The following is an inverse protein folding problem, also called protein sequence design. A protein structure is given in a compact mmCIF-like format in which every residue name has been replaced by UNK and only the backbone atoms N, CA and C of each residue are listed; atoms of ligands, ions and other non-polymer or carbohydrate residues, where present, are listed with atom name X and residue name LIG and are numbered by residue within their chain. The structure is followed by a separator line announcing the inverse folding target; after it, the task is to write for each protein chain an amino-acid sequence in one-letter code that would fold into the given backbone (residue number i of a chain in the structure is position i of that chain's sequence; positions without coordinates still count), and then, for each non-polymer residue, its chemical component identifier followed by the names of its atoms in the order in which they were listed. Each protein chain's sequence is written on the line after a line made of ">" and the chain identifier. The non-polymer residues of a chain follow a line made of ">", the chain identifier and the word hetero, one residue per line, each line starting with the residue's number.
data_IF_031889446202
#
_entry.id   IF_031889446202
#
_cell.length_a   1.000
_cell.length_b   1.000
_cell.length_c   1.000
_cell.angle_alpha   90.00
_cell.angle_beta   90.00
_cell.angle_gamma   90.00
#
_symmetry.space_group_name_H-M   'P 1'
#
loop_
_entity.id
_entity.type
_entity.pdbx_description
1 polymer ?
#
# COMPACT_ATOMS: atom_id res chain seq x y z
N UNK A 1 10.19 -4.05 -8.33
CA UNK A 1 10.39 -4.53 -7.05
C UNK A 1 9.00 -4.14 -5.73
N UNK A 2 8.29 -4.91 -5.62
CA UNK A 2 6.99 -4.45 -4.86
C UNK A 2 7.26 -5.51 -3.83
N UNK A 3 6.56 -5.39 -2.06
CA UNK A 3 6.57 -5.82 -0.94
C UNK A 3 4.98 -5.69 -0.32
N UNK A 4 4.10 -5.24 -1.22
CA UNK A 4 2.80 -5.42 -1.03
C UNK A 4 1.95 -6.43 -1.69
N UNK A 5 0.53 -6.98 -1.56
CA UNK A 5 0.11 -7.90 -1.79
C UNK A 5 -0.08 -7.98 -3.66
N UNK A 6 -0.04 -9.09 -4.12
CA UNK A 6 -0.75 -9.31 -5.51
C UNK A 6 -2.16 -9.12 -5.94
N UNK A 7 -2.09 -8.96 -7.35
CA UNK A 7 -4.13 -10.00 -7.30
C UNK A 7 -3.94 -10.93 -8.42
N UNK A 8 -4.36 -12.20 -8.43
CA UNK A 8 -4.37 -12.88 -9.25
C UNK A 8 -5.17 -12.99 -10.19
N UNK A 9 -5.54 -13.64 -11.13
CA UNK A 9 -6.71 -14.45 -12.14
C UNK A 9 -5.79 -14.79 -12.68
N UNK A 10 -6.97 -15.38 -14.03
CA UNK A 10 -6.30 -17.37 -14.33
C UNK A 10 -5.84 -16.71 -15.66
N UNK A 11 -5.83 -15.47 -16.23
CA UNK A 11 -4.50 -15.11 -16.90
C UNK A 11 -2.90 -14.39 -16.32
N UNK A 12 -2.96 -14.01 -15.08
CA UNK A 12 -1.71 -13.48 -14.10
C UNK A 12 -1.48 -14.45 -12.82
N UNK A 13 -1.05 -15.27 -13.08
CA UNK A 13 -0.76 -16.63 -11.88
C UNK A 13 0.70 -16.42 -11.70
N UNK A 14 1.63 -15.87 -11.98
CA UNK A 14 2.59 -15.94 -11.53
C UNK A 14 2.71 -14.13 -10.74
N UNK A 15 3.79 -14.00 -9.46
CA UNK A 15 3.71 -13.02 -8.59
C UNK A 15 3.95 -11.52 -9.48
N UNK A 16 4.93 -11.69 -10.58
CA UNK A 16 5.29 -10.85 -11.47
C UNK A 16 4.17 -9.78 -12.37
N UNK A 17 3.67 -10.93 -13.14
CA UNK A 17 2.28 -10.29 -13.63
C UNK A 17 1.23 -10.15 -12.74
N UNK A 18 0.86 -10.49 -11.65
CA UNK A 18 -0.45 -10.33 -10.53
C UNK A 18 -0.32 -8.87 -9.91
N UNK A 19 1.37 -8.73 -9.18
CA UNK A 19 2.01 -7.50 -8.83
C UNK A 19 1.52 -6.34 -10.11
N UNK A 20 1.87 -6.61 -11.20
CA UNK A 20 1.14 -5.52 -12.32
C UNK A 20 -0.10 -5.31 -12.20
N UNK A 21 -0.97 -6.84 -12.10
CA UNK A 21 -2.28 -6.34 -12.70
C UNK A 21 -3.15 -5.82 -11.48
N UNK A 22 -2.64 -5.93 -9.86
CA UNK A 22 -2.75 -5.03 -8.93
C UNK A 22 -2.42 -3.50 -9.31
N UNK A 23 -1.31 -3.08 -9.94
CA UNK A 23 -1.45 -1.55 -10.11
C UNK A 23 -2.02 -0.97 -11.19
N UNK A 24 -2.52 -2.34 -12.14
CA UNK A 24 -3.31 -1.49 -12.96
C UNK A 24 -4.82 -1.81 -12.42
N UNK A 25 -5.36 -2.56 -11.81
CA UNK A 25 -6.56 -2.41 -10.77
C UNK A 25 -6.61 -1.42 -10.40
N UNK A 26 -5.70 -0.78 -9.61
CA UNK A 26 -5.84 0.59 -8.86
C UNK A 26 -5.89 1.51 -9.68
N UNK A 27 -5.28 1.39 -11.08
CA UNK A 27 -5.34 2.78 -12.07
C UNK A 27 -6.89 2.77 -12.54
N UNK A 28 -7.31 1.59 -12.87
CA UNK A 28 -8.52 2.00 -13.30
C UNK A 28 -9.57 1.92 -12.60
N UNK A 29 -9.74 1.86 -10.66
CA UNK A 29 -10.75 2.36 -9.87
C UNK A 29 -10.77 3.86 -9.51
N UNK A 30 -9.75 3.97 -10.02
CA UNK A 30 -8.98 5.75 -9.74
C UNK A 30 -9.74 6.65 -11.39
N UNK A 31 -10.03 5.85 -12.06
CA UNK A 31 -10.12 6.17 -13.17
C UNK A 31 -8.95 6.97 -13.89
N UNK A 32 -7.76 6.62 -13.69
CA UNK A 32 -6.63 7.63 -14.23
C UNK A 32 -6.70 8.28 -15.70
N UNK A 33 -6.29 9.82 -15.75
CA UNK A 33 -6.27 10.49 -17.01
C UNK A 33 -5.01 10.78 -17.11
N UNK A 34 -4.73 10.90 -18.53
CA UNK A 34 -3.14 11.50 -18.36
C UNK A 34 -2.64 13.33 -17.94
N UNK A 35 -4.08 13.69 -17.79
CA UNK A 35 -4.25 15.27 -17.54
C UNK A 35 -4.01 15.04 -15.57
N UNK A 36 -4.33 14.16 -15.24
CA UNK A 36 -4.23 13.71 -13.69
C UNK A 36 -2.51 14.22 -13.00
N UNK A 37 -3.07 15.01 -12.00
CA UNK A 37 -1.77 14.87 -10.97
C UNK A 37 -2.03 13.92 -9.66
N UNK A 38 -1.21 13.38 -9.24
CA UNK A 38 -1.19 11.91 -8.60
C UNK A 38 -0.49 12.14 -7.52
N UNK A 39 -0.47 12.35 -6.19
CA UNK A 39 0.04 12.18 -5.42
C UNK A 39 0.01 10.66 -4.28
N UNK A 40 1.34 10.04 -4.26
CA UNK A 40 1.29 8.59 -3.47
C UNK A 40 2.10 8.91 -2.36
N UNK A 41 1.65 8.77 -1.59
CA UNK A 41 1.55 8.25 0.15
C UNK A 41 2.49 6.76 0.01
N UNK A 42 3.77 6.97 0.00
CA UNK A 42 4.72 6.18 0.17
C UNK A 42 5.07 4.99 -0.81
N UNK A 43 6.21 5.93 -1.71
CA UNK A 43 6.74 5.54 -2.65
C UNK A 43 7.25 4.00 -3.00
N UNK A 44 7.98 3.31 -2.12
CA UNK A 44 8.27 1.86 -1.71
C UNK A 44 9.36 1.66 -2.53
N UNK A 45 9.61 1.52 -4.04
CA UNK A 45 11.03 1.10 -4.70
C UNK A 45 10.01 1.81 -6.32
N UNK A 46 9.49 2.43 -5.98
CA UNK A 46 8.94 3.39 -7.45
C UNK A 46 7.69 2.61 -8.06
N UNK A 47 7.37 1.49 -7.46
CA UNK A 47 6.75 0.77 -8.83
C UNK A 47 5.12 0.97 -9.24
N UNK A 48 3.99 1.58 -8.51
CA UNK A 48 2.96 2.51 -8.52
C UNK A 48 3.64 3.56 -9.19
N UNK A 49 4.29 4.47 -8.84
CA UNK A 49 4.61 5.90 -9.99
C UNK A 49 4.58 5.69 -11.32
N UNK A 50 6.13 4.70 -11.47
CA UNK A 50 6.77 4.76 -12.86
C UNK A 50 5.47 3.47 -13.68
N UNK A 51 4.51 2.70 -13.38
CA UNK A 51 3.33 2.05 -13.90
C UNK A 51 2.48 2.95 -14.19
N UNK A 52 2.13 3.95 -13.66
CA UNK A 52 1.05 4.70 -13.93
C UNK A 52 1.46 5.92 -14.95
N UNK A 53 2.77 6.66 -14.74
CA UNK A 53 3.72 7.34 -15.68
C UNK A 53 3.83 6.90 -16.55
N UNK A 54 3.98 5.54 -16.94
CA UNK A 54 4.03 4.82 -18.20
C UNK A 54 3.16 4.65 -19.24
N UNK A 55 1.98 4.05 -18.33
CA UNK A 55 0.98 3.36 -19.07
C UNK A 55 -0.07 4.09 -19.17
N UNK A 56 -0.33 5.33 -18.45
CA UNK A 56 -1.72 6.65 -18.23
C UNK A 56 -1.23 7.88 -19.10
N UNK A 57 0.14 8.44 -18.20
CA UNK A 57 0.76 9.05 -19.06
C UNK A 57 0.92 10.14 -17.57
N UNK A 58 0.18 10.33 -16.56
CA UNK A 58 -0.30 11.08 -16.05
C UNK A 58 1.18 11.61 -14.86
N UNK A 59 1.41 12.55 -14.12
CA UNK A 59 1.79 13.56 -13.56
C UNK A 59 1.89 12.14 -11.64
N UNK A 60 3.48 12.60 -11.43
CA UNK A 60 2.60 11.83 -10.00
C UNK A 60 4.02 12.45 -9.30
N UNK A 61 3.70 12.53 -8.07
CA UNK A 61 3.90 13.16 -6.63
C UNK A 61 4.25 12.21 -5.42
N UNK A 62 5.18 11.48 -5.57
CA UNK A 62 5.60 10.39 -4.94
C UNK A 62 6.54 10.88 -3.22
N UNK A 63 5.83 10.22 -2.06
CA UNK A 63 6.71 10.55 -1.08
C UNK A 63 7.53 9.26 -0.25
N UNK A 64 8.40 9.70 0.63
CA UNK A 64 8.54 8.28 1.38
C UNK A 64 9.88 8.66 2.31
N UNK A 65 9.72 8.24 3.61
CA UNK A 65 11.10 8.76 4.62
C UNK A 65 11.71 7.76 4.77
N UNK A 66 11.77 6.60 4.06
CA UNK A 66 13.50 5.90 3.51
C UNK A 66 14.30 6.91 2.37
N UNK A 67 15.69 6.65 3.39
CA UNK A 67 16.55 6.99 2.05
C UNK A 67 17.06 6.45 0.91
N UNK A 68 16.96 4.91 1.28
CA UNK A 68 17.36 3.95 0.38
C UNK A 68 16.23 3.95 -0.60
N UNK A 69 14.88 3.69 -0.25
CA UNK A 69 13.85 3.91 -1.24
C UNK A 69 13.67 5.41 -1.82
N UNK A 70 14.18 6.71 -1.13
CA UNK A 70 14.52 7.93 -2.15
C UNK A 70 15.31 7.62 -3.21
N UNK A 71 16.22 7.30 -2.82
CA UNK A 71 17.67 7.20 -3.43
C UNK A 71 17.60 6.03 -4.88
N UNK A 72 16.94 4.82 -4.89
CA UNK A 72 16.85 3.98 -5.24
C UNK A 72 15.68 4.19 -6.53
N UNK A 73 14.30 4.79 -5.77
CA UNK A 73 13.31 5.07 -7.01
C UNK A 73 13.80 6.69 -7.47
N UNK A 74 14.28 7.36 -7.44
CA UNK A 74 14.81 8.19 -8.10
C UNK A 74 15.98 8.48 -8.89
N UNK A 75 16.67 7.27 -8.81
CA UNK A 75 17.41 6.55 -9.85
C UNK A 75 17.24 5.94 -10.69
N UNK A 76 16.04 5.48 -10.36
CA UNK A 76 15.10 4.84 -11.55
C UNK A 76 14.41 5.05 -12.46
N UNK A 77 13.54 6.21 -12.00
CA UNK A 77 13.38 6.85 -12.47
C UNK A 77 14.09 7.84 -13.68
N UNK A 78 15.05 8.49 -13.21
CA UNK A 78 16.18 9.37 -13.98
C UNK A 78 16.64 7.88 -15.03
N UNK A 79 16.95 6.48 -15.01
CA UNK A 79 17.28 5.77 -16.16
C UNK A 79 16.04 5.40 -16.86
N UNK A 80 14.89 5.42 -16.60
CA UNK A 80 13.62 5.28 -17.39
C UNK A 80 13.14 6.99 -17.94
N UNK A 81 14.07 7.47 -17.94
CA UNK A 81 13.67 9.41 -18.94
C UNK A 81 12.27 9.90 -17.71
N UNK A 82 12.01 9.47 -17.05
CA UNK A 82 10.84 9.79 -16.63
C UNK A 82 10.11 11.21 -15.55
N UNK A 83 11.82 12.19 -15.15
CA UNK A 83 11.83 13.03 -14.86
C UNK A 83 10.89 14.10 -14.57
N UNK A 84 10.65 14.09 -16.04
CA UNK A 84 8.73 15.04 -16.54
C UNK A 84 7.57 14.63 -15.77
N UNK A 85 7.86 13.46 -15.50
CA UNK A 85 6.26 12.95 -15.35
C UNK A 85 6.22 12.97 -13.38
N UNK A 86 7.41 12.44 -12.79
CA UNK A 86 7.77 11.82 -11.93
C UNK A 86 8.51 12.41 -10.66
N UNK A 87 8.34 13.15 -9.76
CA UNK A 87 8.70 13.62 -9.05
C UNK A 87 8.58 13.36 -7.07
N UNK A 88 9.77 12.56 -7.03
CA UNK A 88 9.73 12.10 -5.76
C UNK A 88 10.42 12.89 -4.39
N UNK A 89 9.65 12.86 -3.49
CA UNK A 89 9.63 13.42 -2.26
C UNK A 89 10.62 12.76 -0.86
N UNK A 90 11.68 13.55 -0.70
CA UNK A 90 12.13 12.99 0.66
C UNK A 90 11.53 13.82 1.63
N UNK A 91 10.55 13.05 2.74
CA UNK A 91 9.25 14.04 3.33
C UNK A 91 8.43 12.91 4.16
N UNK A 92 8.00 13.23 5.04
CA UNK A 92 7.08 12.57 5.78
C UNK A 92 5.58 13.65 5.25
N UNK A 93 4.63 12.42 5.31
CA UNK A 93 3.43 12.66 4.73
C UNK A 93 2.77 13.92 5.25
N UNK A 94 2.64 14.28 6.08
CA UNK A 94 2.41 15.16 7.05
C UNK A 94 3.15 16.63 6.94
N UNK A 95 3.78 16.15 6.32
CA UNK A 95 4.45 17.77 5.84
C UNK A 95 4.15 18.34 4.39
N UNK A 96 3.27 17.30 3.47
CA UNK A 96 2.73 17.42 2.55
C UNK A 96 2.02 18.46 2.25
N UNK A 97 1.89 19.16 0.73
CA UNK A 97 0.56 20.97 0.66
C UNK A 97 0.63 20.90 -0.52
N UNK A 98 -0.48 21.14 -1.17
CA UNK A 98 -0.60 21.30 -2.34
C UNK A 98 -2.19 20.48 -2.67
N UNK A 99 -2.52 20.44 -4.10
CA UNK A 99 -3.89 19.30 -4.60
C UNK A 99 -3.71 18.58 -5.28
N UNK A 100 -4.29 17.70 -5.49
CA UNK A 100 -4.16 16.77 -6.40
C UNK A 100 -4.95 16.04 -7.01
N UNK A 101 -5.17 15.67 -7.81
CA UNK A 101 -6.81 14.67 -8.69
C UNK A 101 -6.73 13.46 -8.34
N UNK A 102 -5.58 12.52 -7.81
CA UNK A 102 -6.12 11.28 -7.19
C UNK A 102 -5.14 11.60 -6.41
N UNK A 103 -4.91 10.10 -5.13
CA UNK A 103 -4.01 9.72 -4.72
C UNK A 103 -4.00 8.40 -3.84
N UNK A 104 -2.93 8.01 -3.84
CA UNK A 104 -2.66 6.90 -3.93
C UNK A 104 -1.77 6.38 -2.70
N UNK A 105 -2.17 5.54 -1.34
CA UNK A 105 -1.50 4.42 -0.34
C UNK A 105 -1.82 3.29 -0.46
N UNK A 106 -0.40 2.60 -0.64
CA UNK A 106 -0.82 1.37 -0.95
C UNK A 106 -0.05 0.26 -0.06
N UNK A 107 -0.34 -0.04 1.25
CA UNK A 107 -0.06 -0.67 2.77
C UNK A 107 0.97 0.26 3.41
N UNK A 108 0.17 1.36 4.16
CA UNK A 108 1.33 2.59 4.80
C UNK A 108 0.59 2.82 6.29
N UNK A 109 -0.70 2.96 5.65
CA UNK A 109 -1.99 3.42 7.29
C UNK A 109 -1.21 1.95 7.81
N UNK A 110 -0.75 0.83 7.48
CA UNK A 110 -0.22 -0.04 9.09
C UNK A 110 1.04 0.83 10.03
N UNK A 111 1.65 1.34 8.70
CA UNK A 111 3.05 1.80 9.96
C UNK A 111 2.66 3.52 10.40
N UNK A 112 1.32 3.47 10.53
CA UNK A 112 0.73 5.07 10.72
C UNK A 112 0.79 5.07 12.28
N UNK A 113 -0.03 4.26 13.16
CA UNK A 113 0.23 3.63 14.25
C UNK A 113 -1.59 4.60 14.67
N UNK A 114 -2.43 3.59 15.62
CA UNK A 114 -3.97 4.06 15.92
C UNK A 114 -4.08 5.46 16.62
N UNK A 115 -3.59 6.07 16.64
CA UNK A 115 -3.67 7.09 17.66
C UNK A 115 -3.46 8.31 16.68
N UNK A 116 -2.53 7.82 15.20
CA UNK A 116 -2.64 8.60 13.80
C UNK A 116 -3.94 8.73 12.89
N UNK A 117 -4.68 7.80 13.23
CA UNK A 117 -5.52 7.70 11.60
C UNK A 117 -6.31 8.73 11.75
N UNK A 118 -6.72 9.51 12.55
CA UNK A 118 -7.58 10.60 12.34
C UNK A 118 -6.80 12.02 11.55
N UNK A 119 -5.26 11.52 12.17
CA UNK A 119 -4.53 13.39 11.30
C UNK A 119 -4.30 12.12 10.43
N UNK A 120 -4.15 11.03 9.25
CA UNK A 120 -3.86 10.78 8.18
C UNK A 120 -4.70 10.53 7.20
N UNK A 121 -6.35 10.69 7.81
CA UNK A 121 -7.81 10.69 6.38
C UNK A 121 -7.94 12.12 7.08
N UNK A 122 -7.68 12.71 7.56
CA UNK A 122 -7.38 14.62 7.47
C UNK A 122 -6.58 14.97 6.21
N UNK A 123 -5.21 14.33 6.44
CA UNK A 123 -3.86 14.83 5.28
C UNK A 123 -4.64 14.38 3.63
N UNK A 124 -4.94 12.76 4.05
CA UNK A 124 -5.72 12.17 2.51
C UNK A 124 -6.78 13.94 2.08
N UNK A 125 -7.44 14.12 3.30
CA UNK A 125 -8.63 14.63 2.80
C UNK A 125 -8.35 15.71 1.86
N UNK A 126 -7.14 16.65 2.66
CA UNK A 126 -6.85 18.22 2.64
C UNK A 126 -5.61 18.19 1.36
N UNK A 127 -4.93 16.72 1.04
CA UNK A 127 -4.26 16.94 -0.16
C UNK A 127 -5.07 16.39 -1.68
N UNK A 128 -6.57 16.39 -1.69
CA UNK A 128 -7.65 16.10 -3.01
C UNK A 128 -8.05 17.23 -3.09
N UNK A 129 -8.12 17.74 -4.44
CA UNK A 129 -8.89 18.80 -5.19
C UNK A 129 -10.84 18.49 -4.41
N UNK A 130 -11.49 18.89 -4.66
CA UNK A 130 -12.96 18.70 -4.08
C UNK A 130 -13.44 18.20 -4.84
N UNK A 131 -13.09 17.21 -6.12
CA UNK A 131 -14.02 15.95 -6.98
C UNK A 131 -12.62 15.02 -6.92
N UNK A 132 -11.20 15.34 -6.06
CA UNK A 132 -10.73 13.97 -6.00
C UNK A 132 -11.19 12.73 -5.56
N UNK A 133 -10.11 11.48 -5.82
CA UNK A 133 -10.71 10.30 -5.47
C UNK A 133 -9.26 9.91 -4.87
N UNK A 134 -9.36 8.96 -3.78
CA UNK A 134 -8.44 8.02 -3.04
C UNK A 134 -8.51 6.70 -3.23
N UNK A 135 -7.30 6.08 -2.99
CA UNK A 135 -7.37 4.68 -3.43
C UNK A 135 -6.52 4.22 -2.02
N UNK A 136 -6.85 3.50 -1.09
CA UNK A 136 -6.24 2.92 0.02
C UNK A 136 -6.18 1.60 0.22
N UNK A 137 -4.70 1.20 -0.54
CA UNK A 137 -4.70 -0.41 0.23
C UNK A 137 -4.44 -0.73 0.98
N UNK A 138 -5.05 -1.17 2.26
CA UNK A 138 -4.48 -1.41 3.58
C UNK A 138 -5.23 -3.34 4.05
N UNK A 139 -4.05 -3.89 5.20
CA UNK A 139 -4.30 -4.72 5.89
C UNK A 139 -5.08 -4.22 6.77
N UNK A 140 -6.09 -5.29 7.19
CA UNK A 140 -6.99 -4.91 8.27
C UNK A 140 -7.34 -6.17 9.01
N UNK A 141 -7.48 -6.16 10.40
CA UNK A 141 -8.34 -6.93 10.97
C UNK A 141 -9.80 -7.00 11.52
N UNK A 142 -9.94 -8.46 11.91
CA UNK A 142 -11.91 -8.23 12.28
C UNK A 142 -12.12 -7.09 13.31
N UNK A 143 -12.97 -6.46 13.09
CA UNK A 143 -13.51 -5.85 13.91
C UNK A 143 -13.51 -6.14 15.39
N UNK A 144 -14.17 -7.20 15.47
CA UNK A 144 -14.49 -7.70 16.90
C UNK A 144 -12.85 -8.28 17.41
N UNK A 145 -12.06 -8.22 16.63
CA UNK A 145 -10.29 -8.60 17.19
C UNK A 145 -9.39 -7.12 17.60
N UNK A 146 -10.09 -6.13 16.61
CA UNK A 146 -9.51 -5.29 17.14
C UNK A 146 -8.52 -4.43 18.26
N UNK A 147 -9.91 -4.46 19.05
CA UNK A 147 -9.52 -3.90 20.63
C UNK A 147 -8.72 -5.23 21.19
N UNK A 148 -8.84 -5.97 20.90
CA UNK A 148 -7.93 -6.81 21.72
C UNK A 148 -6.41 -7.04 20.98
N UNK A 149 -6.16 -6.56 19.43
CA UNK A 149 -5.22 -6.84 18.97
C UNK A 149 -4.19 -5.76 19.42
N UNK A 150 -5.35 -3.98 19.81
CA UNK A 150 -4.87 -2.70 20.13
C UNK A 150 -4.07 -3.29 21.53
N UNK A 151 -3.93 -4.04 22.19
CA UNK A 151 -3.90 -4.00 23.56
C UNK A 151 -2.66 -5.29 24.06
N UNK A 152 -2.06 -5.75 22.73
CA UNK A 152 -1.55 -6.60 22.67
C UNK A 152 -0.10 -6.58 21.81
N UNK A 153 0.56 -7.75 21.95
CA UNK A 153 2.13 -7.02 21.42
C UNK A 153 2.38 -8.37 20.65
N UNK A 154 2.35 -8.72 19.10
CA UNK A 154 2.68 -10.13 18.37
C UNK A 154 3.98 -10.09 17.99
N UNK A 155 3.85 -11.24 17.04
CA UNK A 155 5.45 -11.39 16.59
C UNK A 155 5.44 -10.30 15.86
N UNK A 156 4.95 -10.06 15.01
CA UNK A 156 5.23 -8.88 13.34
C UNK A 156 5.38 -7.52 14.36
N UNK A 157 4.65 -7.23 15.52
CA UNK A 157 5.09 -5.89 16.42
C UNK A 157 6.27 -5.46 16.69
N UNK A 158 6.68 -7.03 17.43
CA UNK A 158 7.67 -7.39 18.05
C UNK A 158 9.21 -7.53 17.46
N UNK A 159 9.08 -8.32 16.15
CA UNK A 159 9.90 -8.45 15.46
C UNK A 159 10.28 -8.35 13.93
N UNK A 160 9.31 -7.83 13.43
CA UNK A 160 9.32 -7.20 11.95
C UNK A 160 8.82 -6.10 11.69
N UNK A 161 7.73 -5.52 12.36
CA UNK A 161 7.80 -4.01 11.82
C UNK A 161 6.71 -3.39 13.07
N UNK A 162 8.11 -3.15 13.90
CA UNK A 162 7.89 -2.40 15.63
C UNK A 162 7.10 -0.73 15.08
N UNK A 163 5.97 -1.01 16.08
CA UNK A 163 5.11 0.14 16.03
C UNK A 163 4.09 -0.13 15.32
N UNK A 164 4.06 -1.23 14.32
CA UNK A 164 2.79 -0.82 13.67
C UNK A 164 1.69 -1.64 14.06
N UNK A 165 0.54 -0.93 13.58
CA UNK A 165 -1.09 -0.77 14.04
C UNK A 165 -1.78 -1.34 12.79
N UNK A 166 -2.46 -2.80 12.77
CA UNK A 166 -3.49 -2.75 11.62
C UNK A 166 -4.59 -2.26 11.94
N UNK A 167 -5.39 -1.62 11.36
CA UNK A 167 -6.68 -0.76 11.54
C UNK A 167 -7.99 -2.09 11.46
N UNK A 168 -9.29 -2.14 11.99
CA UNK A 168 -10.34 -2.56 11.06
C UNK A 168 -10.76 -1.30 10.23
N UNK A 169 -11.88 -2.63 9.29
CA UNK A 169 -12.96 -1.33 8.70
C UNK A 169 -13.66 -0.80 9.25
N UNK A 170 -14.17 -0.65 10.18
CA UNK A 170 -15.23 0.02 10.94
C UNK A 170 -14.07 1.22 12.03
N UNK A 171 -12.67 1.10 12.32
CA UNK A 171 -11.97 2.14 12.85
C UNK A 171 -11.75 3.11 11.39
N UNK A 172 -11.48 2.53 10.28
CA UNK A 172 -11.10 2.93 9.06
C UNK A 172 -12.43 4.36 8.87
N UNK A 173 -14.16 3.46 8.57
CA UNK A 173 -14.70 4.20 8.45
C UNK A 173 -15.04 5.29 9.24
N UNK A 174 -15.10 5.11 11.16
CA UNK A 174 -14.93 6.23 11.90
C UNK A 174 -13.93 7.03 11.47
N UNK A 175 -12.98 6.76 11.40
CA UNK A 175 -11.51 8.22 11.03
C UNK A 175 -11.91 8.87 9.54
N UNK A 176 -12.47 7.94 8.75
CA UNK A 176 -12.69 9.05 7.24
C UNK A 176 -13.68 9.68 7.80
N UNK A 177 -14.79 9.16 8.46
CA UNK A 177 -16.44 10.60 8.85
C UNK A 177 -16.41 11.37 9.68
N UNK A 178 -15.27 10.99 10.47
CA UNK A 178 -15.18 12.17 11.99
C UNK A 178 -13.70 13.31 11.10
N UNK A 179 -13.03 12.92 10.31
CA UNK A 179 -11.40 13.74 10.01
C UNK A 179 -11.81 14.60 8.20
N UNK A 180 -12.63 13.91 7.57
CA UNK A 180 -12.95 14.56 6.10
C UNK A 180 -14.03 14.50 5.53
N UNK A 181 -14.52 14.91 4.53
CA UNK A 181 -15.64 15.20 3.96
C UNK A 181 -16.04 13.96 2.77
N UNK A 182 -15.09 13.10 3.00
CA UNK A 182 -14.75 11.73 1.62
C UNK A 182 -15.98 10.78 1.81
N UNK A 183 -16.53 10.62 0.78
CA UNK A 183 -17.24 9.25 0.90
C UNK A 183 -16.18 7.94 0.70
N UNK A 184 -17.14 6.54 1.22
CA UNK A 184 -16.47 5.57 0.76
C UNK A 184 -17.35 5.05 -0.47
N UNK A 185 -16.43 5.13 -1.74
CA UNK A 185 -17.45 4.46 -2.90
C UNK A 185 -16.88 2.83 -2.83
N UNK A 186 -16.32 2.56 -2.47
CA UNK A 186 -15.60 1.18 -2.78
C UNK A 186 -15.29 0.66 -1.73
N UNK A 187 -15.30 -0.82 -1.47
CA UNK A 187 -14.75 -1.69 -0.57
C UNK A 187 -14.22 -3.30 -0.81
N UNK A 188 -13.18 -3.47 -1.89
CA UNK A 188 -12.86 -4.59 -2.38
C UNK A 188 -12.03 -5.38 -1.08
N UNK A 189 -12.58 -6.91 -1.03
CA UNK A 189 -11.68 -7.50 -0.15
C UNK A 189 -10.71 -8.27 -1.49
N UNK A 190 -9.44 -8.11 -0.79
CA UNK A 190 -8.09 -8.78 -1.95
C UNK A 190 -7.49 -10.04 -0.95
N UNK A 191 -7.76 -10.28 0.63
CA UNK A 191 -6.78 -10.98 1.18
C UNK A 191 -6.51 -12.27 1.15
N UNK A 192 -7.30 -13.29 -0.08
CA UNK A 192 -6.86 -14.34 -0.68
C UNK A 192 -5.73 -14.26 -1.34
N UNK A 193 -5.61 -13.19 -2.26
CA UNK A 193 -4.39 -12.79 -2.89
C UNK A 193 -2.93 -12.49 -2.11
N UNK A 194 -3.46 -11.86 -1.10
CA UNK A 194 -2.05 -11.82 0.08
C UNK A 194 -1.53 -13.29 0.72
N UNK A 195 -2.76 -14.31 0.43
CA UNK A 195 -1.99 -15.51 1.20
C UNK A 195 -1.17 -16.10 0.19
N UNK A 196 -1.56 -15.75 -1.03
CA UNK A 196 -1.11 -16.38 -2.33
C UNK A 196 0.46 -15.98 -2.43
N UNK A 197 -0.24 -14.49 -2.31
CA UNK A 197 1.77 -13.64 -2.14
C UNK A 197 2.64 -14.23 -1.62
N UNK A 198 2.41 -14.39 0.09
CA UNK A 198 3.28 -14.90 0.85
C UNK A 198 3.64 -16.33 0.67
N UNK A 199 2.76 -16.97 0.10
CA UNK A 199 3.47 -18.11 -0.48
C UNK A 199 4.37 -18.17 -1.15
N UNK A 200 4.02 -17.41 -2.29
CA UNK A 200 5.10 -17.26 -3.55
C UNK A 200 6.42 -16.13 -3.04
N UNK A 201 6.39 -15.60 -1.53
CA UNK A 201 7.39 -15.19 -1.70
C UNK A 201 8.22 -16.21 -0.37
N UNK A 202 7.81 -16.54 0.47
CA UNK A 202 7.99 -18.18 0.74
C UNK A 202 8.93 -18.81 0.01
N UNK A 203 8.44 -19.15 -1.01
CA UNK A 203 8.76 -20.13 -2.15
C UNK A 203 10.55 -19.48 -2.98
N UNK A 204 10.18 -18.09 -2.86
CA UNK A 204 11.53 -17.69 -3.47
C UNK A 204 12.34 -17.24 -2.22
N UNK A 205 11.88 -17.37 -1.08
CA UNK A 205 13.42 -16.76 -0.06
C UNK A 205 13.96 -18.73 -0.13
N UNK A 206 12.81 -19.88 -0.05
CA UNK A 206 13.51 -20.93 0.14
C UNK A 206 14.77 -20.93 -0.49
N UNK A 207 14.32 -20.52 -2.19
CA UNK A 207 15.26 -21.02 -3.46
C UNK A 207 16.21 -20.44 -3.36
N UNK A 208 16.33 -18.98 -3.25
CA UNK A 208 17.49 -18.13 -2.47
C UNK A 208 18.36 -18.05 -1.38
N UNK A 209 17.98 -19.32 -0.50
CA UNK A 209 18.78 -19.86 1.06
C UNK A 209 20.26 -19.40 0.84
N UNK A 210 20.86 -20.23 0.18
CA UNK A 210 22.26 -19.92 -0.08
C UNK A 210 22.51 -19.12 -0.44
N UNK A 211 22.01 -17.65 -1.09
CA UNK A 211 22.47 -16.71 -1.81
C UNK A 211 22.45 -16.04 -0.19
N UNK A 212 21.32 -15.92 0.14
CA UNK A 212 20.79 -14.87 2.01
C UNK A 212 21.86 -15.48 2.89
N UNK A 213 22.51 -16.82 2.92
CA UNK A 213 23.37 -16.70 3.69
C UNK A 213 24.95 -16.29 3.30
N UNK A 214 25.08 -16.07 2.29
CA UNK A 214 26.48 -15.32 1.86
C UNK A 214 26.64 -13.82 1.51
N UNK A 215 25.24 -13.19 1.86
CA UNK A 215 25.43 -11.52 2.04
C UNK A 215 25.15 -11.73 3.57
N UNK A 216 25.60 -12.80 4.53
CA UNK A 216 25.89 -12.33 5.95
C UNK A 216 24.58 -12.87 7.06
N UNK A 217 23.58 -13.24 6.33
CA UNK A 217 22.30 -13.63 7.22
C UNK A 217 22.58 -15.18 7.85
N UNK A 218 22.56 -14.86 9.33
CA UNK A 218 22.24 -16.15 10.26
C UNK A 218 20.98 -16.54 9.96
N UNK A 219 21.40 -18.00 10.22
CA UNK A 219 19.88 -19.19 10.40
C UNK A 219 19.13 -18.63 11.41
N UNK A 220 19.21 -17.66 12.40
CA UNK A 220 17.77 -17.17 13.22
C UNK A 220 17.02 -15.66 12.23
N UNK A 221 17.83 -15.36 11.59
CA UNK A 221 17.11 -13.92 10.44
C UNK A 221 16.18 -15.18 9.32
N UNK A 222 16.98 -16.29 9.27
CA UNK A 222 16.68 -17.11 8.27
C UNK A 222 15.01 -17.91 8.55
N UNK A 223 14.93 -18.46 10.12
CA UNK A 223 13.66 -18.92 10.63
C UNK A 223 12.67 -17.90 10.82
N UNK A 224 12.94 -16.39 11.45
CA UNK A 224 12.68 -15.76 11.30
C UNK A 224 11.41 -14.99 10.34
N UNK A 225 12.28 -15.26 9.61
CA UNK A 225 11.24 -14.32 7.90
C UNK A 225 10.49 -15.94 7.47
N UNK A 226 11.11 -17.07 7.49
CA UNK A 226 10.26 -18.20 7.19
C UNK A 226 8.85 -17.80 8.09
N UNK A 227 9.28 -18.07 9.36
CA UNK A 227 7.88 -17.75 10.26
C UNK A 227 7.24 -17.17 10.14
N UNK A 228 7.84 -15.73 9.66
CA UNK A 228 6.77 -14.63 9.33
C UNK A 228 5.81 -14.40 7.86
N UNK A 229 6.63 -15.47 7.38
CA UNK A 229 5.67 -15.80 5.79
C UNK A 229 4.53 -17.02 6.08
N UNK A 230 4.98 -17.69 6.96
CA UNK A 230 3.92 -18.80 7.32
C UNK A 230 2.81 -18.16 8.22
N UNK A 231 2.69 -17.30 9.17
CA UNK A 231 2.07 -16.80 10.16
C UNK A 231 0.99 -15.69 9.65
N UNK A 232 1.42 -14.75 8.56
CA UNK A 232 0.69 -14.05 7.91
C UNK A 232 0.03 -14.86 6.74
N UNK A 233 0.85 -15.75 6.11
CA UNK A 233 0.19 -16.72 5.22
C UNK A 233 -0.92 -17.56 5.83
N UNK A 234 -1.26 -17.96 7.03
CA UNK A 234 -2.23 -18.09 7.94
C UNK A 234 -3.16 -17.60 8.36
N UNK A 235 -2.51 -16.12 8.67
CA UNK A 235 -3.53 -15.15 9.25
C UNK A 235 -4.60 -14.65 8.15
N UNK A 236 -4.08 -14.44 6.90
CA UNK A 236 -5.17 -14.38 5.87
C UNK A 236 -6.05 -16.02 5.35
N UNK A 237 -5.71 -16.84 5.18
CA UNK A 237 -5.83 -18.27 5.11
C UNK A 237 -7.52 -17.88 5.84
N UNK A 238 -6.90 -18.08 7.14
CA UNK A 238 -7.62 -18.00 8.02
C UNK A 238 -8.55 -17.17 8.38
N UNK A 239 -8.57 -15.96 7.22
CA UNK A 239 -9.54 -14.71 7.63
C UNK A 239 -9.46 -13.73 8.71
N UNK A 240 -8.15 -14.30 9.81
CA UNK A 240 -7.77 -13.63 11.01
C UNK A 240 -7.10 -12.10 10.59
N UNK A 241 -7.32 -11.63 9.36
CA UNK A 241 -6.69 -10.68 8.41
C UNK A 241 -6.96 -10.31 7.14
N UNK A 242 -7.25 -9.19 6.71
CA UNK A 242 -7.51 -9.17 5.02
C UNK A 242 -7.02 -8.26 4.96
N UNK A 243 -6.64 -7.78 3.78
CA UNK A 243 -6.43 -7.12 2.70
C UNK A 243 -7.15 -6.52 1.85
N UNK A 244 -8.00 -4.91 1.82
CA UNK A 244 -8.76 -4.26 1.15
C UNK A 244 -8.57 -3.12 0.25
N UNK A 245 -8.95 -2.55 -0.61
CA UNK A 245 -9.00 -2.04 -1.98
C UNK A 245 -10.14 -0.97 -1.08
N UNK A 246 -9.59 0.41 -0.65
CA UNK A 246 -10.78 1.10 -0.19
C UNK A 246 -10.80 2.34 -1.10
N UNK A 247 -11.86 2.41 -2.04
CA UNK A 247 -12.14 3.88 -2.92
C UNK A 247 -13.03 4.52 -1.99
N UNK A 248 -11.80 6.12 -1.98
CA UNK A 248 -12.86 7.03 -1.63
C UNK A 248 -12.76 8.39 -2.51
N UNK A 249 -13.68 9.19 -2.34
CA UNK A 249 -14.14 10.25 -3.41
C UNK A 249 -14.45 11.76 -2.75
N UNK A 250 -14.16 12.71 -3.07
CA UNK A 250 -14.86 14.12 -2.27
C UNK A 250 -16.14 14.53 -2.68
N UNK A 251 -16.82 15.24 -1.78
CA UNK A 251 -18.14 14.93 -2.60
C UNK A 251 -18.30 15.66 -3.82
N UNK A 252 -17.88 16.61 -4.24
CA UNK A 252 -17.65 16.90 -5.61
C UNK A 252 -17.50 15.71 -7.06
N UNK A 253 -17.49 14.98 -6.77
CA UNK A 253 -16.89 13.88 -7.47
C UNK A 253 -18.20 13.79 -8.51
N UNK A 254 -18.39 13.19 -9.48
CA UNK A 254 -19.55 12.94 -10.42
C UNK A 254 -18.74 11.83 -11.30
N UNK A 255 -18.12 11.36 -10.96
CA UNK A 255 -17.38 10.06 -11.70
C UNK A 255 -18.84 9.01 -11.59
N UNK A 256 -19.00 8.48 -12.54
CA UNK A 256 -20.59 7.50 -12.37
C UNK A 256 -19.52 6.56 -12.64
N UNK A 257 -20.06 5.38 -11.45
CA UNK A 257 -19.58 4.26 -11.16
C UNK A 257 -21.28 3.25 -12.00
N UNK A 258 -20.76 3.21 -13.13
CA UNK A 258 -21.58 2.01 -14.28
C UNK A 258 -21.02 1.21 -14.15
#
# INVERSE_FOLDING_TARGET
>A
MMYSSAIYSDKKKNLNSASLNKLEIICQKLKLKKTDHIIEIGSGWGGFAIYAATNYGCKITTTTISKQQYIYTKNKISKLKLNHKIKVIFKDYRDLNGTFDKLVSIEMIEAVGHKYYDEYFSKVNSLLKDDGMALIQAITIRDQKYHAALNSVDFIQKYIFPGSCIPSLSIIQVSVSNNSDMIIKDVEDIGDHYAVTLMHWREKFIKNMNHIKKLGFDNKFIRMWLYYFSYCEGGFREKVINDAHILLAKPMNRDKDI
#
